data_IF_070047935679
#
_entry.id   IF_070047935679
#
_cell.length_a   1.000
_cell.length_b   1.000
_cell.length_c   1.000
_cell.angle_alpha   90.00
_cell.angle_beta   90.00
_cell.angle_gamma   90.00
#
_symmetry.space_group_name_H-M   'P 1'
#
loop_
_entity.id
_entity.type
_entity.pdbx_description
1 polymer ?
#
# COMPACT_ATOMS: atom_id res chain seq x y z
N UNK A 1 16.37 11.32 39.56
CA UNK A 1 15.53 12.65 39.61
C UNK A 1 15.32 12.72 37.76
N UNK A 2 13.71 12.65 37.19
CA UNK A 2 13.56 12.53 35.83
C UNK A 2 13.86 13.57 35.01
N UNK A 3 14.59 14.39 35.23
CA UNK A 3 15.09 15.90 34.61
C UNK A 3 16.54 15.31 34.43
N UNK A 4 17.17 14.62 35.01
CA UNK A 4 18.91 14.58 34.85
C UNK A 4 18.46 13.31 33.99
N UNK A 5 17.43 12.48 34.38
CA UNK A 5 17.29 11.02 33.19
C UNK A 5 17.02 11.37 32.10
N UNK A 6 16.25 12.38 31.55
CA UNK A 6 15.74 12.86 30.49
C UNK A 6 17.11 13.49 29.63
N UNK A 7 18.00 14.26 30.24
CA UNK A 7 18.95 15.19 29.90
C UNK A 7 19.87 14.21 29.61
N UNK A 8 20.47 12.94 30.08
CA UNK A 8 21.09 11.99 29.98
C UNK A 8 20.38 11.19 28.95
N UNK A 9 19.52 10.86 28.28
CA UNK A 9 18.93 10.34 27.43
C UNK A 9 18.88 10.91 25.94
N UNK A 10 18.61 13.06 26.21
CA UNK A 10 18.86 13.62 25.40
C UNK A 10 20.55 13.91 24.99
N UNK A 11 21.68 13.62 25.55
CA UNK A 11 22.67 13.77 25.84
C UNK A 11 23.21 14.89 25.81
N UNK A 12 22.34 15.75 26.63
CA UNK A 12 21.88 17.55 26.77
C UNK A 12 22.76 17.56 27.88
N UNK A 13 23.99 18.62 27.98
CA UNK A 13 25.38 18.09 29.01
C UNK A 13 24.55 19.59 30.30
N UNK A 14 23.65 20.39 29.82
CA UNK A 14 23.04 20.83 31.18
C UNK A 14 21.56 20.72 30.40
N UNK A 15 20.96 20.96 31.91
CA UNK A 15 19.49 20.52 32.03
C UNK A 15 18.73 22.31 31.28
N UNK A 16 19.50 23.22 31.33
CA UNK A 16 18.81 24.35 30.60
C UNK A 16 19.00 24.28 29.07
N UNK A 17 19.35 23.28 28.55
CA UNK A 17 19.76 22.91 27.01
C UNK A 17 18.62 21.40 26.76
N UNK A 18 17.78 21.18 27.38
CA UNK A 18 16.49 19.95 27.60
C UNK A 18 15.93 20.66 26.57
N UNK A 19 15.06 22.11 26.63
CA UNK A 19 13.82 22.19 25.63
C UNK A 19 14.65 22.52 24.16
N UNK A 20 16.03 22.95 24.33
CA UNK A 20 16.39 23.27 22.89
C UNK A 20 16.65 21.81 21.63
N UNK A 21 16.97 20.71 22.94
CA UNK A 21 17.16 19.35 22.15
C UNK A 21 16.61 18.96 21.69
N UNK A 22 15.17 19.19 22.44
CA UNK A 22 13.78 18.67 22.19
C UNK A 22 12.59 19.15 21.31
N UNK A 23 13.39 20.44 20.81
CA UNK A 23 13.02 21.38 19.69
C UNK A 23 13.57 20.83 18.51
N UNK A 24 15.00 20.80 18.71
CA UNK A 24 15.74 20.23 17.46
C UNK A 24 15.01 18.63 17.54
N UNK A 25 15.22 17.65 18.30
CA UNK A 25 14.75 16.72 17.76
C UNK A 25 13.20 16.41 17.36
N UNK A 26 12.31 17.26 17.49
CA UNK A 26 10.83 17.44 16.73
C UNK A 26 11.78 17.77 15.34
N UNK A 27 12.31 18.84 15.34
CA UNK A 27 12.33 19.33 13.91
C UNK A 27 12.53 17.95 12.79
N UNK A 28 13.70 17.82 13.87
CA UNK A 28 14.39 16.43 13.10
C UNK A 28 13.92 15.17 12.76
N UNK A 29 12.49 14.58 13.39
CA UNK A 29 11.85 13.86 13.28
C UNK A 29 10.36 14.33 12.34
N UNK A 30 10.30 15.62 12.04
CA UNK A 30 9.41 15.56 11.38
C UNK A 30 10.32 15.93 9.47
N UNK A 31 11.35 16.29 9.73
CA UNK A 31 12.23 16.43 8.12
C UNK A 31 12.72 15.19 7.73
N UNK A 32 12.34 13.72 8.95
CA UNK A 32 12.51 12.80 8.44
C UNK A 32 11.38 12.01 7.98
N UNK A 33 10.71 12.45 8.46
CA UNK A 33 9.13 11.60 8.35
C UNK A 33 8.94 12.50 7.09
N UNK A 34 8.98 12.97 6.54
CA UNK A 34 8.70 14.39 5.37
C UNK A 34 9.66 12.98 4.22
N UNK A 35 10.85 13.27 4.46
CA UNK A 35 11.88 12.64 3.57
C UNK A 35 11.50 11.45 3.40
N UNK A 36 11.12 10.26 4.79
CA UNK A 36 10.67 9.14 4.07
C UNK A 36 9.00 8.85 3.48
N UNK A 37 8.34 9.47 3.65
CA UNK A 37 7.03 9.93 2.78
C UNK A 37 7.58 10.19 0.91
N UNK A 38 8.82 10.83 0.96
CA UNK A 38 9.24 11.36 -0.59
C UNK A 38 10.02 10.11 -0.86
N UNK A 39 10.72 9.32 -0.32
CA UNK A 39 11.32 8.36 -0.36
C UNK A 39 10.19 6.95 -0.77
N UNK A 40 9.31 6.78 -0.12
CA UNK A 40 8.56 6.14 -0.60
C UNK A 40 7.63 6.08 -2.29
N UNK A 41 7.27 7.57 -1.74
CA UNK A 41 6.65 7.85 -3.16
C UNK A 41 7.10 7.58 -4.44
N UNK A 42 8.69 8.02 -4.01
CA UNK A 42 9.69 7.68 -5.63
C UNK A 42 9.83 6.53 -5.50
N UNK A 43 10.23 5.21 -4.26
CA UNK A 43 10.12 3.98 -4.71
C UNK A 43 8.92 3.62 -5.09
N UNK A 44 7.46 4.07 -4.72
CA UNK A 44 6.24 3.57 -5.20
C UNK A 44 5.99 3.85 -6.83
N UNK A 45 6.61 5.08 -7.06
CA UNK A 45 6.48 5.45 -8.61
C UNK A 45 7.33 4.47 -9.59
N UNK A 46 8.65 4.43 -9.03
CA UNK A 46 9.29 3.26 -9.82
C UNK A 46 8.92 1.77 -9.83
N UNK A 47 8.20 1.69 -8.74
CA UNK A 47 7.97 0.12 -8.94
C UNK A 47 6.44 0.22 -9.84
N UNK A 48 5.75 1.13 -10.10
CA UNK A 48 4.47 1.43 -10.47
C UNK A 48 4.90 1.49 -11.97
N UNK A 49 5.62 2.00 -12.41
CA UNK A 49 6.43 1.78 -14.09
C UNK A 49 6.42 0.78 -14.47
N UNK A 50 7.00 -0.17 -14.07
CA UNK A 50 7.38 -1.94 -13.71
C UNK A 50 5.53 -2.92 -14.08
N UNK A 51 5.34 -2.61 -12.96
CA UNK A 51 3.73 -3.33 -12.95
C UNK A 51 2.60 -2.62 -13.67
N UNK A 52 2.88 -0.97 -13.93
CA UNK A 52 1.58 -1.10 -15.30
C UNK A 52 1.67 -1.31 -16.58
N UNK A 53 3.20 -1.63 -17.15
CA UNK A 53 3.40 -2.48 -18.55
C UNK A 53 2.80 -3.83 -18.65
N UNK A 54 2.57 -4.64 -17.25
CA UNK A 54 1.86 -5.86 -17.42
C UNK A 54 0.22 -6.02 -17.29
N UNK A 55 -0.40 -5.52 -18.84
CA UNK A 55 -1.73 -5.32 -19.09
C UNK A 55 -2.08 -6.91 -19.53
N UNK A 56 -2.96 -7.24 -18.88
CA UNK A 56 -3.56 -8.53 -19.57
C UNK A 56 -5.40 -8.30 -19.90
N UNK A 57 -5.81 -8.87 -20.46
CA UNK A 57 -6.83 -8.96 -21.12
C UNK A 57 -8.16 -10.12 -20.72
N UNK A 58 -9.17 -10.08 -20.51
CA UNK A 58 -9.77 -11.35 -20.32
C UNK A 58 -11.19 -11.21 -20.46
N UNK A 59 -11.98 -11.27 -21.17
CA UNK A 59 -13.89 -11.38 -21.77
C UNK A 59 -13.57 -9.71 -22.10
N UNK A 60 -13.30 -9.29 -22.37
CA UNK A 60 -13.18 -7.84 -22.97
C UNK A 60 -12.53 -7.19 -22.41
N UNK A 61 -12.14 -7.34 -20.62
CA UNK A 61 -11.33 -6.18 -20.05
C UNK A 61 -10.25 -6.24 -19.74
N UNK A 62 -9.35 -5.37 -19.89
CA UNK A 62 -7.98 -5.41 -19.84
C UNK A 62 -8.06 -4.95 -18.12
N UNK A 63 -6.79 -5.64 -17.70
CA UNK A 63 -6.40 -5.77 -16.20
C UNK A 63 -5.02 -5.95 -15.75
N UNK A 64 -4.83 -5.56 -14.47
CA UNK A 64 -3.09 -5.67 -14.14
C UNK A 64 -3.75 -6.25 -12.89
N UNK A 65 -2.62 -7.49 -12.86
CA UNK A 65 -3.11 -8.61 -11.96
C UNK A 65 -1.37 -8.52 -11.08
N UNK A 66 -1.16 -8.20 -10.04
CA UNK A 66 0.74 -8.19 -9.63
C UNK A 66 0.66 -8.61 -8.00
N UNK A 67 1.78 -9.31 -8.01
CA UNK A 67 2.21 -8.97 -6.68
C UNK A 67 3.18 -7.72 -6.07
N UNK A 68 2.90 -7.13 -5.43
CA UNK A 68 3.93 -5.56 -5.12
C UNK A 68 4.43 -5.69 -3.74
N UNK A 69 6.15 -5.44 -3.74
CA UNK A 69 6.59 -4.66 -2.51
C UNK A 69 6.28 -3.74 -1.56
N UNK A 70 5.24 -3.43 -0.59
CA UNK A 70 4.92 -2.01 -0.10
C UNK A 70 5.73 -2.20 1.54
N UNK A 71 5.07 -1.30 1.98
CA UNK A 71 6.08 -1.38 3.48
C UNK A 71 4.26 -1.35 4.50
N UNK A 72 3.41 -0.50 3.62
CA UNK A 72 1.98 -0.44 4.17
C UNK A 72 1.21 -0.34 3.28
N UNK A 73 -0.38 -0.89 3.48
CA UNK A 73 -1.79 -0.72 2.91
C UNK A 73 -1.64 0.62 2.22
N UNK A 74 -1.63 1.62 2.95
CA UNK A 74 -1.71 3.15 2.09
C UNK A 74 -0.72 3.41 0.83
N UNK A 75 0.63 2.38 0.44
CA UNK A 75 1.44 2.48 -0.67
C UNK A 75 0.66 1.63 -1.80
N UNK A 76 -0.23 0.60 -1.48
CA UNK A 76 -1.08 0.15 -2.09
C UNK A 76 -2.30 1.19 -2.60
N UNK A 77 -2.86 2.27 -1.94
CA UNK A 77 -3.76 3.05 -2.06
C UNK A 77 -2.85 4.52 -3.30
N UNK A 78 -1.93 4.46 -3.05
CA UNK A 78 -1.06 5.32 -4.21
C UNK A 78 -1.01 4.87 -5.36
N UNK A 79 -0.26 3.59 -5.33
CA UNK A 79 -0.61 2.69 -6.68
C UNK A 79 -1.70 3.01 -7.19
N UNK A 80 -2.81 2.24 -6.47
CA UNK A 80 -4.31 3.00 -7.22
C UNK A 80 -4.82 4.31 -8.07
N UNK A 81 -4.01 5.39 -7.36
CA UNK A 81 -4.30 6.68 -7.45
C UNK A 81 -3.24 7.07 -8.75
N UNK A 82 -2.37 6.21 -8.65
CA UNK A 82 -1.10 6.82 -10.24
C UNK A 82 -1.73 5.78 -11.39
N UNK A 83 -2.32 4.65 -11.03
CA UNK A 83 -3.35 4.03 -12.33
C UNK A 83 -4.45 5.09 -12.55
N UNK A 84 -4.95 5.29 -11.75
CA UNK A 84 -6.32 6.07 -12.22
C UNK A 84 -5.74 7.30 -13.22
N UNK A 85 -4.63 8.15 -12.76
CA UNK A 85 -3.82 9.07 -13.76
C UNK A 85 -3.94 9.01 -15.17
N UNK A 86 -3.81 7.76 -15.53
CA UNK A 86 -3.74 7.45 -17.19
C UNK A 86 -4.15 6.42 -17.11
N UNK A 87 -4.57 5.96 -18.22
CA UNK A 87 -4.90 4.73 -19.28
C UNK A 87 -4.04 3.63 -19.24
N UNK A 88 -3.99 2.90 -18.55
CA UNK A 88 -3.30 1.77 -18.36
C UNK A 88 -4.10 0.37 -18.18
N UNK A 89 -4.93 0.43 -17.63
CA UNK A 89 -6.26 -0.59 -17.92
C UNK A 89 -7.29 -0.20 -17.36
N UNK A 90 -8.74 -1.49 -17.24
CA UNK A 90 -9.92 -0.77 -16.93
C UNK A 90 -9.94 -1.31 -15.80
N UNK A 91 -9.05 -2.40 -15.15
CA UNK A 91 -9.35 -2.72 -13.48
C UNK A 91 -7.78 -3.55 -12.86
N UNK A 92 -7.09 -2.66 -11.94
CA UNK A 92 -6.17 -3.20 -11.42
C UNK A 92 -6.21 -3.92 -9.77
N UNK A 93 -5.36 -5.05 -9.80
CA UNK A 93 -5.94 -5.86 -8.52
C UNK A 93 -3.76 -5.98 -8.26
N UNK A 94 -3.75 -5.70 -7.03
CA UNK A 94 -2.74 -5.75 -6.43
C UNK A 94 -2.86 -6.77 -5.15
N UNK A 95 -1.90 -7.40 -4.79
CA UNK A 95 -1.66 -7.87 -3.61
C UNK A 95 -0.27 -7.17 -3.05
N UNK A 96 -0.39 -7.50 -1.58
CA UNK A 96 1.19 -7.73 -1.22
C UNK A 96 1.11 -8.07 0.39
N UNK A 97 2.16 -8.70 0.45
CA UNK A 97 2.41 -9.42 1.59
C UNK A 97 3.18 -8.46 2.59
N UNK A 98 2.62 -7.86 3.60
CA UNK A 98 3.08 -6.45 4.68
C UNK A 98 3.44 -7.38 6.25
N UNK A 99 4.74 -7.75 6.39
CA UNK A 99 4.73 -8.59 7.73
C UNK A 99 4.09 -9.82 8.08
N UNK A 100 2.93 -10.31 8.25
CA UNK A 100 2.52 -11.63 8.61
C UNK A 100 1.05 -11.36 7.66
N UNK A 101 0.83 -10.27 7.14
CA UNK A 101 -0.22 -9.66 6.72
C UNK A 101 -0.88 -10.17 5.05
N UNK A 102 -1.53 -9.89 4.12
CA UNK A 102 -1.44 -9.58 3.45
C UNK A 102 -2.53 -8.63 3.26
N UNK A 103 -2.48 -7.57 2.17
CA UNK A 103 -3.38 -6.93 1.35
C UNK A 103 -3.65 -6.77 0.16
N UNK A 104 -4.82 -6.23 -0.64
CA UNK A 104 -5.13 -6.78 -1.73
C UNK A 104 -6.16 -5.83 -1.61
N UNK A 105 -5.72 -4.88 -3.28
CA UNK A 105 -6.48 -3.55 -3.60
C UNK A 105 -6.81 -4.46 -4.97
N UNK A 106 -8.85 -3.98 -5.03
CA UNK A 106 -8.90 -4.00 -6.35
C UNK A 106 -9.48 -2.72 -6.90
N UNK A 107 -9.17 -2.17 -7.61
CA UNK A 107 -9.44 -0.79 -8.72
C UNK A 107 -9.92 -1.15 -9.92
N UNK A 108 -11.40 -0.06 -9.70
CA UNK A 108 -11.98 -0.38 -11.52
C UNK A 108 -12.73 0.96 -12.27
N UNK A 109 -11.93 0.97 -13.48
CA UNK A 109 -12.61 2.26 -14.21
C UNK A 109 -13.87 1.42 -15.06
N UNK A 110 -13.62 0.26 -15.27
CA UNK A 110 -15.34 -0.41 -15.80
C UNK A 110 -16.32 -0.40 -15.14
N UNK A 111 -17.50 0.34 -16.34
CA UNK A 111 -19.34 -0.12 -15.41
C UNK A 111 -19.24 -1.56 -15.61
N UNK A 112 -18.71 -2.10 -15.95
CA UNK A 112 -19.44 -3.72 -16.10
C UNK A 112 -18.70 -4.54 -14.69
N UNK A 113 -17.34 -4.17 -13.97
CA UNK A 113 -16.88 -4.43 -13.00
C UNK A 113 -16.96 -4.08 -11.87
N UNK A 114 -17.36 -4.59 -10.65
CA UNK A 114 -17.45 -3.95 -9.32
C UNK A 114 -16.32 -4.40 -8.31
N UNK A 115 -15.22 -3.38 -8.10
CA UNK A 115 -14.44 -3.66 -7.33
C UNK A 115 -14.62 -4.30 -5.86
N UNK A 116 -15.66 -3.90 -5.19
CA UNK A 116 -16.01 -4.71 -4.10
C UNK A 116 -16.37 -6.12 -4.21
N UNK A 117 -17.01 -5.72 -5.29
CA UNK A 117 -17.49 -8.10 -5.74
C UNK A 117 -16.57 -8.68 -5.61
N UNK A 118 -15.44 -8.45 -6.40
CA UNK A 118 -14.41 -8.76 -7.28
C UNK A 118 -13.57 -9.13 -5.48
N UNK A 119 -13.36 -7.99 -4.86
CA UNK A 119 -12.54 -8.31 -3.81
C UNK A 119 -13.40 -8.90 -2.50
N UNK A 120 -14.46 -9.71 -2.49
CA UNK A 120 -15.48 -10.67 -1.94
C UNK A 120 -15.03 -12.16 -2.28
N UNK A 121 -15.11 -12.14 -3.49
CA UNK A 121 -14.53 -13.48 -4.08
C UNK A 121 -13.19 -13.88 -3.73
N UNK A 122 -12.06 -13.18 -4.14
CA UNK A 122 -10.73 -13.44 -3.81
C UNK A 122 -10.09 -13.14 -2.45
N UNK A 123 -10.61 -12.19 -1.34
CA UNK A 123 -10.19 -12.24 -0.39
C UNK A 123 -9.92 -13.93 0.69
N UNK A 124 -10.86 -14.39 0.47
CA UNK A 124 -11.06 -16.21 0.77
C UNK A 124 -9.82 -16.55 0.36
N UNK A 125 -9.25 -16.34 -0.69
CA UNK A 125 -8.36 -16.84 -1.39
C UNK A 125 -6.93 -16.87 -0.29
N UNK A 126 -6.85 -15.74 0.49
CA UNK A 126 -5.95 -15.37 1.42
C UNK A 126 -6.62 -15.50 2.57
N UNK A 127 -7.11 -16.15 3.60
CA UNK A 127 -8.05 -16.35 4.40
C UNK A 127 -8.11 -14.91 5.10
N UNK A 128 -8.90 -14.08 3.78
CA UNK A 128 -8.79 -12.60 3.80
C UNK A 128 -10.55 -12.24 4.29
N UNK A 129 -10.60 -10.87 4.73
CA UNK A 129 -11.81 -10.47 4.32
C UNK A 129 -11.72 -9.01 4.04
N UNK A 130 -12.84 -8.74 3.36
CA UNK A 130 -12.65 -6.64 2.77
C UNK A 130 -13.84 -7.06 2.06
N UNK A 131 -14.26 -5.63 1.62
CA UNK A 131 -15.10 -4.93 0.66
C UNK A 131 -14.73 -3.52 0.59
N UNK A 132 -15.99 -2.41 -0.01
CA UNK A 132 -15.73 -1.58 -0.65
C UNK A 132 -16.33 -0.88 -1.83
N UNK A 133 -16.06 0.09 -2.57
CA UNK A 133 -17.16 0.77 -3.30
C UNK A 133 -16.66 0.23 -4.64
N UNK A 134 -17.46 0.66 -5.89
CA UNK A 134 -17.63 -0.14 -7.21
C UNK A 134 -16.08 0.22 -7.78
N UNK A 135 -15.80 1.35 -7.60
CA UNK A 135 -14.42 2.08 -7.96
C UNK A 135 -13.35 1.66 -7.61
N UNK A 136 -13.16 1.36 -5.98
CA UNK A 136 -12.35 0.65 -5.13
C UNK A 136 -12.32 -0.21 -3.85
N UNK A 137 -12.03 -1.27 -3.66
CA UNK A 137 -12.11 -2.09 -2.63
C UNK A 137 -10.54 -2.64 -2.15
N UNK A 138 -10.57 -2.82 -0.84
CA UNK A 138 -9.69 -3.95 -0.11
C UNK A 138 -9.84 -5.24 0.84
N UNK A 139 -8.92 -5.56 0.89
CA UNK A 139 -8.96 -6.79 1.91
C UNK A 139 -7.56 -6.94 2.44
N UNK A 140 -8.12 -7.43 3.88
CA UNK A 140 -7.05 -7.96 4.84
C UNK A 140 -7.00 -9.42 4.30
N UNK A 141 -5.85 -10.19 4.69
CA UNK A 141 -5.69 -11.58 5.02
C UNK A 141 -4.73 -11.95 5.58
N UNK A 142 -4.40 -13.60 6.01
CA UNK A 142 -3.13 -13.93 6.99
C UNK A 142 -2.46 -15.00 6.11
N UNK A 143 -2.85 -15.17 4.77
CA UNK A 143 -2.18 -16.37 3.87
C UNK A 143 -1.38 -15.63 2.47
N UNK A 144 -0.27 -15.56 3.01
CA UNK A 144 0.60 -15.18 1.91
C UNK A 144 0.58 -16.10 0.86
N UNK A 145 0.70 -17.46 1.03
CA UNK A 145 0.78 -18.44 0.12
C UNK A 145 -0.66 -18.13 -1.13
N UNK A 146 -2.04 -18.58 -0.87
CA UNK A 146 -2.79 -18.11 -1.60
C UNK A 146 -2.78 -16.82 -2.58
N UNK A 147 -1.40 -15.67 -2.44
CA UNK A 147 -1.62 -14.79 -3.40
C UNK A 147 -1.28 -15.32 -4.75
N UNK A 148 -0.56 -15.81 -4.99
CA UNK A 148 -0.23 -16.02 -6.60
C UNK A 148 -1.64 -17.09 -6.81
N UNK A 149 -2.12 -17.85 -6.25
CA UNK A 149 -3.71 -18.54 -6.18
C UNK A 149 -4.63 -17.24 -6.91
N UNK A 150 -5.10 -16.61 -5.69
CA UNK A 150 -5.68 -15.02 -5.85
C UNK A 150 -5.20 -14.46 -7.21
N UNK A 151 -3.80 -14.04 -7.72
CA UNK A 151 -3.81 -13.34 -9.11
C UNK A 151 -4.09 -14.31 -10.20
N UNK A 152 -4.23 -15.48 -9.99
CA UNK A 152 -4.45 -15.88 -11.44
C UNK A 152 -6.18 -16.36 -11.04
N UNK A 153 -6.95 -16.41 -9.82
CA UNK A 153 -8.35 -16.18 -10.16
C UNK A 153 -9.07 -15.13 -10.38
N UNK A 154 -8.39 -14.06 -10.96
CA UNK A 154 -8.40 -12.49 -11.38
C UNK A 154 -8.87 -12.32 -12.62
N UNK A 155 -8.88 -13.38 -13.60
CA UNK A 155 -9.19 -13.40 -14.98
C UNK A 155 -10.41 -14.07 -14.91
N UNK A 156 -10.75 -14.86 -13.98
CA UNK A 156 -12.10 -15.53 -13.77
C UNK A 156 -13.44 -14.56 -13.49
N UNK A 157 -12.65 -13.04 -13.05
CA UNK A 157 -13.90 -12.19 -12.67
C UNK A 157 -14.41 -11.24 -13.45
N UNK A 158 -13.98 -11.59 -14.74
CA UNK A 158 -14.56 -10.71 -16.30
C UNK A 158 -15.46 -11.90 -16.91
#
# INVERSE_FOLDING_TARGET
>A
DALKAIAATLKAPQLKEVPNKVASLQEQLHALQKENAALKEKAAAAAAGDVFKDVKEANGVRYIASQVEVSDAGALRTFADQWKQADYSDVLVLAAHIGEKVNVLVASKSKGVHAGNVIKVLAPIVSGRGGGKPDMAMAGGSDANGIQDLLSAVAEQF
#
